data_IF_144696276274
#
_entry.id   IF_144696276274
#
_cell.length_a   1.000
_cell.length_b   1.000
_cell.length_c   1.000
_cell.angle_alpha   90.00
_cell.angle_beta   90.00
_cell.angle_gamma   90.00
#
_symmetry.space_group_name_H-M   'P 1'
#
loop_
_entity.id
_entity.type
_entity.pdbx_description
1 polymer ?
#
# COMPACT_ATOMS: atom_id res chain seq x y z
N UNK A 1 20.85 15.00 -21.86
CA UNK A 1 21.70 14.43 -20.71
C UNK A 1 20.66 14.53 -19.31
N UNK A 2 19.32 14.40 -19.47
CA UNK A 2 18.44 14.78 -17.97
C UNK A 2 17.39 13.71 -18.27
N UNK A 3 17.20 13.11 -19.16
CA UNK A 3 16.25 11.63 -18.67
C UNK A 3 16.62 10.72 -17.98
N UNK A 4 18.01 10.13 -18.59
CA UNK A 4 18.22 8.92 -17.95
C UNK A 4 18.80 8.85 -16.31
N UNK A 5 18.63 10.37 -15.85
CA UNK A 5 18.98 10.75 -13.84
C UNK A 5 17.24 10.16 -13.70
N UNK A 6 15.99 11.10 -14.32
CA UNK A 6 14.73 10.39 -13.86
C UNK A 6 14.21 9.01 -14.14
N UNK A 7 15.04 8.30 -14.99
CA UNK A 7 14.32 6.64 -15.54
C UNK A 7 15.03 6.40 -13.76
N UNK A 8 16.28 5.87 -13.52
CA UNK A 8 17.56 5.72 -12.65
C UNK A 8 16.60 5.99 -10.92
N UNK A 9 16.01 7.44 -10.77
CA UNK A 9 14.99 7.34 -9.49
C UNK A 9 13.80 6.56 -9.34
N UNK A 10 13.45 6.61 -10.34
CA UNK A 10 11.91 6.37 -10.69
C UNK A 10 12.18 4.33 -10.60
N UNK A 11 13.17 4.19 -10.56
CA UNK A 11 13.39 2.69 -10.62
C UNK A 11 14.04 2.25 -9.27
N UNK A 12 15.06 3.38 -8.15
CA UNK A 12 15.16 2.97 -7.06
C UNK A 12 13.77 2.82 -5.93
N UNK A 13 12.88 4.03 -6.59
CA UNK A 13 11.96 4.41 -6.02
C UNK A 13 11.31 2.90 -6.25
N UNK A 14 10.62 2.28 -7.11
CA UNK A 14 9.94 1.14 -6.98
C UNK A 14 10.74 -0.21 -6.15
N UNK A 15 12.41 0.27 -6.82
CA UNK A 15 12.78 -1.59 -5.54
C UNK A 15 12.58 -1.00 -4.01
N UNK A 16 12.71 0.36 -3.48
CA UNK A 16 12.13 0.50 -2.33
C UNK A 16 10.56 0.36 -2.05
N UNK A 17 9.20 0.35 -3.25
CA UNK A 17 8.35 0.33 -2.73
C UNK A 17 8.09 -1.52 -2.38
N UNK A 18 8.67 -2.31 -3.42
CA UNK A 18 8.79 -3.58 -3.87
C UNK A 18 9.21 -4.68 -2.31
N UNK A 19 10.07 -3.54 -1.50
CA UNK A 19 10.42 -3.65 -0.27
C UNK A 19 9.09 -3.85 0.70
N UNK A 20 7.85 -3.48 0.68
CA UNK A 20 7.20 -3.38 1.33
C UNK A 20 6.14 -4.53 0.82
N UNK A 21 5.47 -5.74 2.17
CA UNK A 21 4.67 -6.76 1.36
C UNK A 21 3.35 -6.16 1.30
N UNK A 22 2.82 -6.60 -0.24
CA UNK A 22 1.38 -6.46 -0.70
C UNK A 22 0.59 -7.12 0.37
N UNK A 23 -0.83 -6.72 1.13
CA UNK A 23 -1.75 -7.32 1.45
C UNK A 23 -2.60 -8.50 0.19
N UNK A 24 -2.57 -9.87 0.93
CA UNK A 24 -3.76 -10.68 0.21
C UNK A 24 -5.47 -9.36 -0.18
N UNK A 25 -5.81 -10.25 -0.60
CA UNK A 25 -7.22 -9.62 -1.50
C UNK A 25 -8.21 -10.55 -1.43
N UNK A 26 -9.44 -10.22 -1.66
CA UNK A 26 -10.32 -11.43 -2.16
C UNK A 26 -11.88 -10.39 -2.49
N UNK A 27 -12.08 -10.37 -3.12
CA UNK A 27 -13.79 -10.09 -3.60
C UNK A 27 -14.39 -11.01 -4.06
N UNK A 28 -16.18 -11.11 -3.69
CA UNK A 28 -17.12 -11.63 -3.53
C UNK A 28 -18.08 -10.86 -4.24
N UNK A 29 -19.17 -10.54 -5.05
CA UNK A 29 -20.32 -9.62 -5.42
C UNK A 29 -21.27 -10.27 -4.14
N UNK A 30 -21.09 -11.24 -3.11
CA UNK A 30 -22.24 -11.11 -1.99
C UNK A 30 -21.65 -10.54 -0.83
N UNK A 31 -19.98 -10.79 -0.54
CA UNK A 31 -19.42 -10.04 0.63
C UNK A 31 -18.59 -8.90 0.63
N UNK A 32 -18.38 -8.64 -0.66
CA UNK A 32 -17.49 -7.06 -0.96
C UNK A 32 -16.17 -7.73 -1.37
N UNK A 33 -15.58 -6.61 -1.19
CA UNK A 33 -13.87 -6.90 -0.88
C UNK A 33 -13.52 -7.00 0.39
N UNK A 34 -12.27 -7.75 1.06
CA UNK A 34 -11.60 -8.01 1.98
C UNK A 34 -10.22 -8.27 1.68
N UNK A 35 -9.59 -7.92 2.72
CA UNK A 35 -7.63 -7.64 2.34
C UNK A 35 -7.22 -8.28 3.80
N UNK A 36 -6.23 -9.07 3.50
CA UNK A 36 -5.80 -9.17 5.11
C UNK A 36 -4.48 -9.60 4.84
N UNK A 37 -3.35 -9.63 5.86
CA UNK A 37 -2.05 -9.76 6.13
C UNK A 37 -2.09 -11.29 7.09
N UNK A 38 -0.76 -12.48 5.86
CA UNK A 38 -0.65 -13.54 6.74
C UNK A 38 0.32 -13.18 8.47
N UNK A 39 0.85 -12.36 7.79
CA UNK A 39 1.80 -11.68 9.22
C UNK A 39 1.20 -9.80 9.09
N UNK A 40 1.20 -8.92 10.08
CA UNK A 40 1.17 -7.80 10.23
C UNK A 40 -0.15 -7.27 10.03
N UNK A 41 -0.17 -6.04 10.13
CA UNK A 41 -1.67 -5.54 9.67
C UNK A 41 -1.69 -4.43 8.27
N UNK A 42 -2.74 -4.75 7.57
CA UNK A 42 -2.91 -4.31 6.21
C UNK A 42 -3.27 -2.65 6.62
N UNK A 43 -2.37 -1.58 6.02
CA UNK A 43 -2.25 -0.43 5.52
C UNK A 43 -3.03 0.40 4.06
N UNK A 44 -3.63 1.09 4.05
CA UNK A 44 -3.23 1.55 2.67
C UNK A 44 -1.97 3.02 2.63
N UNK A 45 -0.99 2.56 1.43
CA UNK A 45 -0.72 3.74 1.53
C UNK A 45 -0.05 4.19 -0.07
N UNK A 46 -0.30 5.57 -0.28
CA UNK A 46 0.50 6.24 -1.73
C UNK A 46 1.32 5.52 -2.33
N UNK A 47 1.11 5.48 -3.60
CA UNK A 47 2.04 4.81 -4.67
C UNK A 47 2.71 6.00 -5.51
N UNK A 48 3.84 6.90 -5.15
CA UNK A 48 4.34 8.15 -5.40
C UNK A 48 4.88 8.01 -6.74
N UNK A 49 5.03 7.02 -7.25
CA UNK A 49 5.27 6.09 -8.42
C UNK A 49 4.45 6.52 -9.30
N UNK A 50 3.35 6.39 -9.15
CA UNK A 50 1.62 6.75 -9.67
C UNK A 50 1.90 8.05 -10.03
N UNK A 51 2.21 8.53 -9.05
CA UNK A 51 1.80 10.31 -9.39
C UNK A 51 2.91 11.26 -10.10
N UNK A 52 4.18 10.21 -10.40
CA UNK A 52 4.99 10.86 -11.42
C UNK A 52 4.86 10.80 -12.82
N UNK A 53 4.18 9.21 -13.08
CA UNK A 53 3.21 8.74 -14.31
C UNK A 53 2.59 9.47 -14.37
N UNK A 54 1.29 9.65 -13.90
CA UNK A 54 -0.25 9.82 -14.46
C UNK A 54 -0.30 10.99 -13.49
N UNK A 55 0.07 11.52 -12.64
CA UNK A 55 -0.03 13.32 -12.01
C UNK A 55 -1.30 12.30 -11.24
N UNK A 56 -1.92 11.27 -10.75
CA UNK A 56 -2.95 11.34 -9.90
C UNK A 56 -2.30 10.53 -8.78
N UNK A 57 -2.75 10.74 -7.53
CA UNK A 57 -2.96 9.80 -6.43
C UNK A 57 -3.26 8.74 -6.12
N UNK A 58 -2.93 7.90 -6.63
CA UNK A 58 -3.23 6.16 -5.81
C UNK A 58 -2.70 5.69 -4.81
N UNK A 59 -3.46 4.57 -4.04
CA UNK A 59 -3.18 4.14 -3.08
C UNK A 59 -2.74 2.43 -3.20
N UNK A 60 -2.37 1.77 -2.18
CA UNK A 60 -1.96 0.29 -2.33
C UNK A 60 -2.44 -0.18 -0.99
N UNK A 61 -2.62 -1.27 -0.97
CA UNK A 61 -2.53 -2.30 0.47
C UNK A 61 -1.02 -2.43 0.67
N UNK A 62 -0.37 -2.71 1.61
CA UNK A 62 0.67 -3.30 2.21
C UNK A 62 0.93 -3.52 3.47
N UNK A 63 1.31 -4.49 3.97
CA UNK A 63 1.51 -5.19 5.49
C UNK A 63 3.04 -4.56 6.36
N UNK A 64 2.00 -3.72 7.21
CA UNK A 64 3.44 -3.36 8.11
C UNK A 64 3.34 -4.38 9.50
N UNK A 65 4.40 -4.23 10.17
CA UNK A 65 4.35 -4.80 11.73
C UNK A 65 4.12 -4.01 12.79
N UNK A 66 3.68 -4.31 13.99
CA UNK A 66 3.57 -3.70 14.98
C UNK A 66 4.31 -2.25 15.21
N UNK A 67 5.43 -2.39 15.02
CA UNK A 67 6.49 -1.23 15.77
C UNK A 67 6.38 -0.48 14.23
N UNK A 68 5.77 -0.40 13.08
CA UNK A 68 6.15 0.24 11.75
C UNK A 68 4.17 1.18 11.76
N UNK A 69 3.72 0.41 12.55
CA UNK A 69 2.19 1.32 12.54
C UNK A 69 2.30 2.90 12.51
N UNK A 70 3.29 3.24 13.58
CA UNK A 70 3.16 4.69 13.52
C UNK A 70 4.21 5.54 12.36
N UNK A 71 4.50 5.12 11.26
CA UNK A 71 5.10 5.28 9.95
C UNK A 71 3.62 6.29 9.60
N UNK A 72 4.61 7.44 9.04
CA UNK A 72 3.64 8.70 8.34
C UNK A 72 3.54 8.44 7.06
N UNK A 73 1.77 8.70 6.51
CA UNK A 73 0.97 8.52 5.24
C UNK A 73 0.77 6.61 5.39
N UNK A 74 0.67 6.21 6.46
CA UNK A 74 -0.09 4.92 6.46
C UNK A 74 -1.79 5.21 7.03
N UNK A 75 -2.31 4.65 6.17
CA UNK A 75 -3.97 4.56 6.64
C UNK A 75 -4.49 3.43 6.80
N UNK A 76 -5.37 3.85 8.20
CA UNK A 76 -5.94 2.30 8.44
C UNK A 76 -7.77 2.13 7.41
N UNK A 77 -7.87 1.50 7.10
CA UNK A 77 -8.96 1.25 6.02
C UNK A 77 -10.35 1.32 7.20
N UNK A 78 -11.46 2.41 6.76
CA UNK A 78 -12.49 3.02 6.81
C UNK A 78 -13.07 1.43 7.94
N UNK A 79 -13.66 2.63 8.72
CA UNK A 79 -13.80 0.96 10.21
C UNK A 79 -13.72 -0.07 10.31
N UNK A 80 -12.05 -0.48 10.15
CA UNK A 80 -10.93 -0.91 10.54
C UNK A 80 -10.80 -0.91 11.92
N UNK A 81 -10.37 -2.04 12.90
CA UNK A 81 -9.17 -1.47 13.93
C UNK A 81 -7.88 -1.46 13.12
N UNK A 82 -7.44 -0.62 14.11
CA UNK A 82 -6.25 -0.43 14.36
C UNK A 82 -4.86 -1.21 14.23
N UNK A 83 -5.53 -2.83 15.32
CA UNK A 83 -4.28 -3.67 15.37
C UNK A 83 -5.45 -5.31 14.69
N UNK A 84 -6.51 -5.03 13.29
CA UNK A 84 -7.07 -5.73 12.97
C UNK A 84 -6.05 -6.52 11.55
N UNK A 85 -6.01 -8.00 11.64
CA UNK A 85 -5.08 -8.67 10.93
C UNK A 85 -6.17 -9.01 9.61
N UNK A 86 -7.46 -8.43 9.05
CA UNK A 86 -8.31 -8.47 8.02
C UNK A 86 -9.19 -7.23 7.81
N UNK A 87 -9.23 -6.60 7.12
CA UNK A 87 -10.08 -5.40 6.89
C UNK A 87 -11.25 -5.30 5.15
N UNK A 88 -12.73 -5.43 6.05
CA UNK A 88 -13.70 -5.21 4.99
C UNK A 88 -13.41 -3.96 4.39
N UNK A 89 -13.33 -4.29 2.90
CA UNK A 89 -13.32 -2.92 1.80
C UNK A 89 -14.47 -2.85 1.08
N UNK A 90 -15.12 -1.61 1.48
CA UNK A 90 -16.35 -1.44 0.58
C UNK A 90 -16.30 -0.52 -0.06
#
# INVERSE_FOLDING_TARGET
MKAKRGAQLLEKQKREEDKIPSCNSKWSEAEGGEVWCDTGYPRLVRRPGDIALTGQVSQRCACFQDGELGRPGLVVYEGCDYHSTSCIVK
#
